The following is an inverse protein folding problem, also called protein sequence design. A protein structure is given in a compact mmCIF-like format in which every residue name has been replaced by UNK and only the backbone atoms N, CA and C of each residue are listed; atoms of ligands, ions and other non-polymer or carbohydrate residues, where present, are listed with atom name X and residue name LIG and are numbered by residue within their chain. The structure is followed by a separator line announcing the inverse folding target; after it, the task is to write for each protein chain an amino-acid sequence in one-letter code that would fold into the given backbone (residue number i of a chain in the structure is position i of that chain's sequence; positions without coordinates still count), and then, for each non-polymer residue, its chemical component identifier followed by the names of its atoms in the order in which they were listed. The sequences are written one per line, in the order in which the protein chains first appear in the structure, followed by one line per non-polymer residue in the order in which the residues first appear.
data_IF_425248088591
#
_entry.id   IF_425248088591
#
_cell.length_a   1.000
_cell.length_b   1.000
_cell.length_c   1.000
_cell.angle_alpha   90.00
_cell.angle_beta   90.00
_cell.angle_gamma   90.00
#
_symmetry.space_group_name_H-M   'P 1'
#
loop_
_entity.id
_entity.type
_entity.pdbx_description
1 polymer ?
#
# COMPACT_ATOMS: atom_id res chain seq x y z
N UNK A 1 -6.61 9.09 -21.84
CA UNK A 1 -5.64 7.61 -22.14
C UNK A 1 -6.38 6.57 -22.19
N UNK A 2 -5.82 5.64 -23.07
CA UNK A 2 -6.45 4.14 -22.84
C UNK A 2 -5.36 3.82 -22.08
N UNK A 3 -5.65 3.48 -20.70
CA UNK A 3 -5.19 3.08 -19.65
C UNK A 3 -4.94 1.72 -19.45
N UNK A 4 -3.45 1.18 -19.47
CA UNK A 4 -2.80 0.09 -19.03
C UNK A 4 -1.72 0.24 -17.94
N UNK A 5 -2.60 0.86 -17.28
CA UNK A 5 -1.18 1.17 -15.52
C UNK A 5 -1.13 -0.10 -14.78
N UNK A 6 -2.52 -0.35 -14.33
CA UNK A 6 -2.42 -1.39 -13.25
C UNK A 6 -2.86 -3.29 -14.17
N UNK A 7 -2.36 -4.27 -13.74
CA UNK A 7 -2.21 -5.49 -13.64
C UNK A 7 -3.93 -5.94 -14.61
N UNK A 8 -4.84 -4.58 -14.01
CA UNK A 8 -6.27 -4.98 -14.77
C UNK A 8 -6.24 -4.76 -16.01
N UNK A 9 -5.07 -3.98 -16.64
CA UNK A 9 -4.96 -3.57 -18.12
C UNK A 9 -6.16 -3.53 -19.10
N UNK A 10 -6.88 -2.74 -18.04
CA UNK A 10 -8.70 -2.92 -18.72
C UNK A 10 -8.75 -2.76 -20.13
N UNK A 11 -7.88 -1.63 -20.33
CA UNK A 11 -8.00 -0.62 -21.91
C UNK A 11 -9.12 0.58 -22.30
N UNK A 12 -9.48 0.96 -20.45
CA UNK A 12 -10.07 1.82 -20.38
C UNK A 12 -10.20 2.84 -21.06
N UNK A 13 -11.14 3.93 -21.52
CA UNK A 13 -11.08 5.45 -22.07
C UNK A 13 -10.65 6.15 -20.32
N UNK A 14 -9.71 6.86 -20.42
CA UNK A 14 -9.51 7.88 -19.57
C UNK A 14 -9.79 9.39 -20.01
N UNK A 15 -10.49 10.28 -19.60
CA UNK A 15 -10.62 11.23 -19.84
C UNK A 15 -10.14 12.41 -18.58
N UNK A 16 -10.02 13.72 -18.98
CA UNK A 16 -9.32 14.59 -17.69
C UNK A 16 -10.90 14.24 -16.34
N UNK A 17 -11.95 14.18 -16.58
CA UNK A 17 -12.73 14.56 -15.68
C UNK A 17 -13.61 12.95 -15.11
N UNK A 18 -13.83 11.98 -16.37
CA UNK A 18 -14.34 10.67 -16.09
C UNK A 18 -13.13 9.45 -16.58
N UNK A 19 -13.48 8.31 -15.58
CA UNK A 19 -12.78 6.91 -15.77
C UNK A 19 -13.49 5.83 -16.09
N UNK A 20 -13.98 4.81 -16.82
CA UNK A 20 -15.01 3.61 -17.28
C UNK A 20 -14.07 2.42 -16.97
N UNK A 21 -12.68 2.24 -15.91
CA UNK A 21 -11.88 1.32 -15.67
C UNK A 21 -12.49 0.64 -14.29
N UNK A 22 -11.88 -0.39 -14.17
CA UNK A 22 -12.34 -1.10 -12.91
C UNK A 22 -12.16 0.03 -11.91
N UNK A 23 -11.14 0.94 -11.70
CA UNK A 23 -11.10 1.86 -11.00
C UNK A 23 -11.67 3.12 -10.31
N UNK A 24 -12.53 2.90 -12.20
CA UNK A 24 -13.66 4.18 -12.40
C UNK A 24 -13.54 5.89 -12.22
N UNK A 25 -11.54 5.49 -12.28
CA UNK A 25 -11.23 7.13 -12.27
C UNK A 25 -10.62 7.87 -13.14
N UNK A 26 -10.81 9.03 -13.06
CA UNK A 26 -10.42 9.81 -14.56
C UNK A 26 -8.94 9.81 -14.68
N UNK A 27 -8.60 10.62 -15.34
CA UNK A 27 -6.86 10.92 -16.13
C UNK A 27 -6.26 11.74 -14.90
N UNK A 28 -7.01 13.19 -14.57
CA UNK A 28 -6.40 13.85 -13.39
C UNK A 28 -6.82 12.91 -12.16
N UNK A 29 -5.87 14.00 -11.07
CA UNK A 29 -5.36 12.61 -9.77
C UNK A 29 -6.69 13.04 -8.67
N UNK A 30 -7.38 12.28 -8.36
CA UNK A 30 -8.69 12.43 -7.29
C UNK A 30 -7.68 12.36 -5.74
N UNK A 31 -7.92 13.12 -5.01
CA UNK A 31 -7.12 12.89 -3.51
C UNK A 31 -8.12 12.87 -2.92
N UNK A 32 -8.48 12.30 -1.17
CA UNK A 32 -9.10 12.48 -0.52
C UNK A 32 -8.73 12.84 0.48
N UNK A 33 -7.50 13.03 0.85
CA UNK A 33 -7.21 13.70 1.51
C UNK A 33 -4.86 13.85 1.73
N UNK A 34 -4.32 14.83 2.79
CA UNK A 34 -3.25 15.19 2.65
C UNK A 34 -2.75 15.90 3.79
N UNK A 35 -2.07 14.39 4.63
CA UNK A 35 -1.71 15.34 5.89
C UNK A 35 -0.40 14.29 6.50
N UNK A 36 0.07 15.35 7.19
CA UNK A 36 1.12 14.23 8.41
C UNK A 36 0.14 12.75 9.02
N UNK A 37 1.11 11.61 8.98
CA UNK A 37 0.45 10.27 9.38
C UNK A 37 1.48 9.86 9.76
N UNK A 38 0.81 9.80 11.37
CA UNK A 38 2.28 9.23 12.62
C UNK A 38 1.79 7.66 12.98
N UNK A 39 0.89 6.68 11.76
CA UNK A 39 0.31 5.72 12.05
C UNK A 39 1.10 4.59 11.16
N UNK A 40 2.02 5.10 10.65
CA UNK A 40 2.72 3.79 8.82
C UNK A 40 3.82 3.48 10.02
N UNK A 41 4.53 2.28 9.05
CA UNK A 41 5.40 1.36 9.60
C UNK A 41 6.53 2.88 10.66
N UNK A 42 6.85 2.38 11.66
CA UNK A 42 7.90 2.82 12.91
C UNK A 42 8.82 3.73 11.94
N UNK A 43 10.02 3.13 11.07
CA UNK A 43 10.89 3.57 10.39
C UNK A 43 10.43 4.76 9.56
N UNK A 44 8.88 4.92 9.08
CA UNK A 44 8.48 5.62 7.94
C UNK A 44 7.77 6.52 8.55
N UNK A 45 7.00 6.35 9.61
CA UNK A 45 6.52 7.59 10.30
C UNK A 45 7.40 8.53 11.24
N UNK A 46 8.65 7.52 11.59
CA UNK A 46 9.24 8.65 12.60
C UNK A 46 8.71 9.35 14.14
N UNK A 47 9.39 10.85 14.17
CA UNK A 47 8.86 11.43 15.00
C UNK A 47 7.45 12.40 15.05
N UNK A 48 7.78 12.79 13.23
CA UNK A 48 7.48 14.16 12.97
C UNK A 48 6.04 13.17 11.87
N UNK A 49 6.07 12.07 11.66
CA UNK A 49 5.15 11.57 10.83
C UNK A 49 5.14 11.55 9.18
N UNK A 50 4.83 10.77 8.83
CA UNK A 50 4.78 10.58 6.61
C UNK A 50 3.58 11.51 6.29
N UNK A 51 4.35 12.21 5.00
CA UNK A 51 3.59 13.17 4.83
C UNK A 51 2.45 12.30 3.43
N UNK A 52 1.57 12.34 3.91
CA UNK A 52 0.52 11.16 3.35
C UNK A 52 -0.46 11.55 2.51
N UNK A 53 -0.44 11.48 1.32
CA UNK A 53 -1.25 11.49 0.25
C UNK A 53 -2.30 10.60 -0.37
N UNK A 54 -3.74 10.14 0.01
CA UNK A 54 -4.40 9.06 -0.05
C UNK A 54 -5.36 9.55 -1.31
N UNK A 55 -4.85 8.78 -2.79
CA UNK A 55 -5.66 8.89 -3.79
C UNK A 55 -6.95 7.89 -3.92
N UNK A 56 -7.91 8.18 -4.18
CA UNK A 56 -9.80 7.61 -4.70
C UNK A 56 -9.23 6.59 -5.92
N UNK A 57 -10.09 5.88 -5.76
CA UNK A 57 -10.22 4.54 -6.54
C UNK A 57 -9.26 3.67 -6.12
N UNK A 58 -9.59 2.40 -6.61
CA UNK A 58 -8.63 0.68 -6.49
C UNK A 58 -8.33 -0.13 -7.78
N UNK A 59 -7.32 -0.55 -7.93
CA UNK A 59 -7.39 -1.94 -9.03
C UNK A 59 -7.81 -3.19 -8.44
N UNK A 60 -7.99 -2.94 -7.06
CA UNK A 60 -8.13 -4.23 -6.45
C UNK A 60 -10.17 -4.08 -5.79
N UNK A 61 -10.63 -4.68 -5.23
CA UNK A 61 -12.00 -4.83 -5.22
C UNK A 61 -12.14 -5.51 -3.41
N UNK A 62 -11.10 -5.19 -2.71
CA UNK A 62 -11.01 -5.90 -1.26
C UNK A 62 -12.36 -5.84 -0.48
N UNK A 63 -12.36 -6.84 -0.25
CA UNK A 63 -13.96 -6.94 0.49
C UNK A 63 -14.08 -6.59 2.06
N UNK A 64 -12.64 -6.40 2.72
CA UNK A 64 -12.27 -5.83 3.77
C UNK A 64 -11.59 -4.37 3.90
N UNK A 65 -11.67 -3.87 2.54
CA UNK A 65 -10.99 -2.36 3.08
C UNK A 65 -11.55 -1.46 3.84
N UNK A 66 -10.29 -1.00 4.85
CA UNK A 66 -11.05 -0.17 5.62
C UNK A 66 -10.79 1.59 5.24
N UNK A 67 -9.92 1.61 4.09
CA UNK A 67 -10.40 2.96 2.84
C UNK A 67 -11.51 2.93 2.30
N UNK A 68 -12.53 2.10 2.42
CA UNK A 68 -14.03 1.81 1.30
C UNK A 68 -14.61 2.95 0.94
N UNK A 69 -14.39 4.40 1.64
CA UNK A 69 -15.06 5.01 1.19
C UNK A 69 -14.27 5.80 -0.17
N UNK A 70 -12.89 6.12 -0.13
CA UNK A 70 -11.95 6.47 -1.08
C UNK A 70 -11.61 5.18 -2.30
N UNK A 71 -12.00 4.00 -1.88
CA UNK A 71 -11.13 2.62 -2.76
C UNK A 71 -12.63 2.26 -3.62
N UNK A 72 -13.49 2.24 -2.85
CA UNK A 72 -14.97 1.92 -3.41
C UNK A 72 -16.39 2.60 -3.92
N UNK A 73 -15.69 4.01 -3.13
CA UNK A 73 -17.15 5.15 -2.66
C UNK A 73 -16.59 6.46 -3.98
N UNK A 74 -15.25 6.07 -4.11
CA UNK A 74 -14.84 7.24 -5.24
C UNK A 74 -14.89 8.99 -4.31
N UNK A 75 -14.69 8.98 -2.87
CA UNK A 75 -14.39 10.20 -2.32
C UNK A 75 -13.37 10.60 -2.53
N UNK A 76 -13.24 11.62 -3.11
CA UNK A 76 -11.61 12.70 -3.03
C UNK A 76 -12.52 14.14 -3.92
N UNK A 77 -11.42 14.67 -4.41
CA UNK A 77 -11.32 15.67 -5.03
C UNK A 77 -10.45 15.76 -6.33
N UNK A 78 -10.86 15.95 -7.32
CA UNK A 78 -10.04 16.51 -8.68
C UNK A 78 -8.70 17.57 -8.06
N UNK A 79 -7.70 17.12 -8.69
CA UNK A 79 -6.47 18.54 -8.99
C UNK A 79 -6.18 18.01 -9.99
N UNK A 80 -4.82 19.09 -9.71
CA UNK A 80 -3.84 18.89 -11.31
C UNK A 80 -2.60 18.38 -10.70
N UNK A 81 -1.80 18.00 -11.74
CA UNK A 81 -0.70 17.79 -11.27
C UNK A 81 0.37 18.94 -10.44
N UNK A 82 0.09 20.26 -10.74
CA UNK A 82 0.64 21.77 -10.21
C UNK A 82 0.56 21.58 -8.93
N UNK A 83 -0.85 21.04 -8.52
CA UNK A 83 -1.34 21.16 -7.15
C UNK A 83 -0.14 19.76 -6.27
N UNK A 84 -1.25 18.67 -7.25
CA UNK A 84 -0.31 17.51 -6.33
C UNK A 84 0.78 17.93 -6.06
N UNK A 85 1.74 18.38 -7.01
CA UNK A 85 3.37 19.21 -6.26
C UNK A 85 3.98 19.94 -5.02
N UNK A 86 2.19 21.24 -5.12
CA UNK A 86 2.25 21.63 -4.05
C UNK A 86 1.75 21.22 -2.80
N UNK A 87 0.83 20.45 -2.90
CA UNK A 87 0.90 19.30 -1.45
C UNK A 87 1.96 18.25 -1.46
N UNK A 88 2.60 18.35 -1.87
CA UNK A 88 4.23 17.28 -1.39
C UNK A 88 4.96 18.43 -0.75
N UNK A 89 5.12 19.72 -1.55
CA UNK A 89 6.34 20.71 -0.45
C UNK A 89 5.32 21.40 0.48
N UNK A 90 3.71 21.72 0.70
CA UNK A 90 3.40 21.97 1.80
C UNK A 90 3.70 21.07 3.05
N UNK A 91 3.25 19.36 2.39
CA UNK A 91 3.60 18.27 3.79
C UNK A 91 5.33 18.48 4.12
N UNK A 92 5.77 18.95 3.22
CA UNK A 92 7.46 18.94 3.62
C UNK A 92 7.58 20.04 4.54
N UNK A 93 7.16 21.02 4.57
CA UNK A 93 7.12 22.41 4.61
C UNK A 93 6.90 22.08 6.20
N UNK A 94 5.37 21.10 6.77
CA UNK A 94 5.12 20.91 8.01
C UNK A 94 5.89 19.57 8.70
N UNK A 95 6.87 19.61 8.09
CA UNK A 95 8.43 18.46 8.59
C UNK A 95 7.81 16.81 8.20
N UNK A 96 7.67 16.57 7.14
CA UNK A 96 6.88 15.10 6.87
C UNK A 96 8.62 14.62 6.41
N UNK A 97 8.55 13.39 6.73
CA UNK A 97 9.98 13.22 6.80
C UNK A 97 10.28 12.08 5.35
N UNK A 98 8.52 11.64 4.55
CA UNK A 98 9.09 11.44 3.75
C UNK A 98 7.96 11.95 2.86
N UNK A 99 7.23 11.83 1.32
CA UNK A 99 6.47 12.27 0.72
C UNK A 99 5.66 10.51 0.54
N UNK A 100 4.37 9.94 1.34
CA UNK A 100 3.61 8.61 1.51
C UNK A 100 2.87 8.28 0.02
N UNK A 101 2.72 7.69 -1.05
CA UNK A 101 1.69 7.89 -1.97
C UNK A 101 0.75 6.97 -1.53
N UNK A 102 -0.40 7.05 -0.98
CA UNK A 102 -1.21 5.81 -0.58
C UNK A 102 -2.07 5.41 -1.75
N UNK A 103 -2.34 4.40 -2.45
CA UNK A 103 -2.71 3.52 -3.38
C UNK A 103 -2.63 4.37 -4.73
N UNK A 104 -1.35 4.78 -5.24
CA UNK A 104 -0.96 5.51 -6.47
C UNK A 104 -0.83 4.56 -7.61
N UNK A 105 -1.26 3.39 -7.68
CA UNK A 105 -0.76 2.65 -8.97
C UNK A 105 -1.71 3.03 -9.98
N UNK A 106 -2.67 3.18 -9.94
CA UNK A 106 -3.59 3.71 -11.01
C UNK A 106 -3.46 5.63 -11.60
N UNK A 107 -2.58 5.98 -10.68
CA UNK A 107 -1.89 7.33 -11.06
C UNK A 107 -0.42 7.67 -11.19
N UNK A 108 0.04 6.36 -11.73
CA UNK A 108 1.58 6.34 -12.00
C UNK A 108 2.12 7.48 -13.23
N UNK A 109 1.24 7.34 -14.00
CA UNK A 109 1.25 8.44 -14.82
C UNK A 109 1.12 9.91 -14.11
N UNK A 110 0.61 10.22 -13.51
CA UNK A 110 0.97 11.72 -12.12
C UNK A 110 1.50 11.76 -11.84
N UNK A 111 1.83 10.81 -10.73
CA UNK A 111 2.95 10.64 -10.22
C UNK A 111 4.73 11.16 -10.56
N UNK A 112 4.43 10.50 -12.13
CA UNK A 112 5.78 10.56 -12.70
C UNK A 112 5.98 11.93 -13.19
N UNK A 113 4.76 12.47 -13.86
CA UNK A 113 4.79 14.04 -14.10
C UNK A 113 5.35 15.10 -12.56
N UNK A 114 4.52 15.00 -11.84
CA UNK A 114 4.73 15.57 -10.18
C UNK A 114 5.94 15.17 -9.32
N UNK A 115 6.97 13.96 -10.19
CA UNK A 115 8.11 13.99 -9.55
C UNK A 115 9.11 13.92 -11.02
N UNK A 116 9.04 14.64 -11.55
CA UNK A 116 10.01 15.22 -12.86
C UNK A 116 11.10 15.91 -12.05
N UNK A 117 11.20 16.61 -11.14
CA UNK A 117 12.15 16.86 -10.64
C UNK A 117 12.34 16.44 -8.95
N UNK A 118 13.32 16.08 -8.05
CA UNK A 118 13.47 15.31 -7.35
C UNK A 118 13.06 16.38 -5.80
N UNK A 119 12.69 15.40 -5.00
CA UNK A 119 12.36 15.94 -3.61
C UNK A 119 13.42 16.05 -2.42
N UNK A 120 13.31 17.02 -1.44
CA UNK A 120 14.83 16.88 -0.76
C UNK A 120 14.30 15.68 0.79
N UNK A 121 13.58 14.97 0.40
CA UNK A 121 12.53 13.63 1.12
C UNK A 121 12.64 12.43 0.26
N UNK A 122 12.96 11.53 0.95
CA UNK A 122 12.25 9.75 0.20
C UNK A 122 10.62 9.91 -0.40
N UNK A 123 10.67 9.38 -1.66
CA UNK A 123 9.09 9.32 -1.79
C UNK A 123 8.98 7.71 -1.52
N UNK A 124 7.63 7.47 -0.95
CA UNK A 124 7.09 6.31 -0.71
C UNK A 124 5.98 6.24 -1.51
N UNK A 125 5.97 4.65 -1.97
CA UNK A 125 4.94 4.08 -2.84
C UNK A 125 4.32 3.21 -2.02
N UNK A 126 3.05 3.38 -1.83
CA UNK A 126 2.58 2.62 -0.73
C UNK A 126 1.20 1.87 -1.53
N UNK A 127 0.97 0.72 -1.89
CA UNK A 127 0.15 -0.10 -2.69
C UNK A 127 -0.11 -1.30 -2.30
N UNK A 128 -1.21 -1.69 -2.61
CA UNK A 128 -1.85 -2.84 -2.60
C UNK A 128 -0.59 -3.58 -2.81
N UNK A 129 0.30 -4.02 -3.51
CA UNK A 129 1.48 -5.03 -4.40
C UNK A 129 0.70 -5.35 -5.63
N UNK A 130 -0.22 -4.83 -6.00
CA UNK A 130 -1.17 -5.28 -6.95
C UNK A 130 -0.43 -4.29 -8.30
N UNK A 131 0.65 -4.40 -8.65
CA UNK A 131 1.40 -3.34 -9.14
C UNK A 131 2.14 -3.76 -10.63
N UNK A 132 1.76 -3.57 -11.95
CA UNK A 132 2.67 -3.70 -13.28
C UNK A 132 3.74 -3.62 -13.41
N UNK A 133 4.96 -4.54 -13.63
CA UNK A 133 6.14 -4.24 -13.60
C UNK A 133 6.85 -3.25 -14.20
N UNK A 134 5.87 -3.10 -15.89
CA UNK A 134 6.31 -1.73 -16.43
C UNK A 134 6.37 -0.58 -15.86
N UNK A 135 5.03 -0.39 -15.02
CA UNK A 135 4.91 0.62 -14.14
C UNK A 135 5.53 1.21 -13.56
N UNK A 136 6.18 -0.02 -12.72
CA UNK A 136 7.30 0.30 -11.68
C UNK A 136 8.63 0.26 -12.44
N UNK A 137 9.10 -0.11 -13.62
CA UNK A 137 10.09 0.53 -14.28
C UNK A 137 9.82 1.84 -14.32
N UNK A 138 9.13 2.50 -15.05
CA UNK A 138 8.83 3.92 -15.22
C UNK A 138 9.09 4.61 -14.38
N UNK A 139 9.10 3.93 -12.77
CA UNK A 139 9.00 4.68 -11.40
C UNK A 139 10.75 4.78 -10.69
N UNK A 140 11.02 4.22 -11.15
CA UNK A 140 12.61 3.79 -10.94
C UNK A 140 13.51 5.08 -10.92
N UNK A 141 13.92 5.35 -9.93
CA UNK A 141 15.06 6.09 -9.36
C UNK A 141 14.11 7.32 -8.71
N UNK A 142 12.54 7.35 -9.25
CA UNK A 142 11.69 8.69 -8.34
C UNK A 142 11.11 7.70 -6.77
N UNK A 143 11.11 6.43 -6.83
CA UNK A 143 10.27 6.15 -5.68
C UNK A 143 11.78 5.60 -4.85
N UNK A 144 12.39 6.01 -3.27
CA UNK A 144 13.14 5.26 -2.44
C UNK A 144 12.34 4.15 -1.90
N UNK A 145 11.08 4.10 -1.40
CA UNK A 145 10.80 3.33 -0.44
C UNK A 145 9.39 2.19 -1.09
N UNK A 146 9.07 1.11 -1.22
CA UNK A 146 8.25 0.84 -1.48
C UNK A 146 7.68 -0.06 -0.52
N UNK A 147 6.46 0.37 -0.08
CA UNK A 147 5.41 -0.37 0.80
C UNK A 147 4.37 -1.71 0.67
N UNK A 148 4.77 -2.87 -0.54
CA UNK A 148 3.45 -3.23 -0.74
C UNK A 148 3.20 -4.21 -0.50
N UNK A 149 1.61 -4.17 -0.18
CA UNK A 149 1.18 -5.62 0.85
C UNK A 149 1.15 -7.00 0.13
N UNK A 150 1.73 -7.70 0.28
CA UNK A 150 1.36 -8.89 -0.17
C UNK A 150 0.03 -9.77 0.65
N UNK A 151 -1.11 -9.75 -0.02
CA UNK A 151 -1.82 -10.31 1.14
C UNK A 151 -2.37 -11.36 0.95
N UNK A 152 -2.11 -12.04 -0.23
CA UNK A 152 -2.46 -13.56 -0.39
C UNK A 152 -1.49 -14.40 -1.08
N UNK A 153 -1.16 -15.63 -0.77
CA UNK A 153 -0.17 -16.30 -1.66
C UNK A 153 -1.21 -17.59 -2.47
N UNK A 154 -2.35 -17.66 -2.15
CA UNK A 154 -3.09 -18.46 -2.94
C UNK A 154 -4.12 -18.08 -3.84
N UNK A 155 -4.15 -17.99 -5.27
CA UNK A 155 -5.43 -17.37 -5.89
C UNK A 155 -6.16 -17.47 -5.63
N UNK A 156 -7.26 -18.77 -4.96
CA UNK A 156 -9.05 -18.85 -4.46
C UNK A 156 -9.14 -17.62 -3.32
N UNK A 157 -7.58 -16.99 -2.31
CA UNK A 157 -8.20 -16.00 -1.92
C UNK A 157 -8.20 -14.83 -2.51
N UNK A 158 -7.56 -15.09 -3.20
CA UNK A 158 -7.51 -13.90 -3.74
C UNK A 158 -8.42 -13.27 -4.82
N UNK A 159 -8.83 -14.19 -5.56
CA UNK A 159 -9.93 -14.09 -6.36
C UNK A 159 -11.52 -13.70 -5.63
N UNK A 160 -11.51 -14.46 -4.28
CA UNK A 160 -12.72 -14.40 -3.42
C UNK A 160 -12.85 -13.06 -2.77
N UNK A 161 -11.60 -12.62 -2.12
CA UNK A 161 -11.44 -11.55 -1.25
C UNK A 161 -11.15 -10.00 -1.76
N UNK A 162 -10.57 -10.44 -3.14
CA UNK A 162 -10.05 -9.30 -3.64
C UNK A 162 -10.60 -8.88 -5.30
N UNK A 163 -11.25 -10.13 -5.60
CA UNK A 163 -11.63 -10.20 -7.37
C UNK A 163 -10.19 -10.13 -8.01
N UNK A 164 -9.52 -10.38 -8.14
CA UNK A 164 -7.92 -10.61 -8.34
C UNK A 164 -7.39 -12.27 -8.30
N UNK A 165 -7.95 -13.14 -9.45
CA UNK A 165 -7.25 -14.38 -9.23
C UNK A 165 -5.51 -14.51 -9.01
N UNK A 166 -5.15 -13.58 -10.03
CA UNK A 166 -3.47 -13.36 -10.48
C UNK A 166 -2.69 -12.52 -9.81
N UNK A 167 -3.37 -11.95 -8.75
CA UNK A 167 -2.67 -11.38 -7.46
C UNK A 167 -1.54 -11.50 -7.18
N UNK A 168 -1.25 -13.07 -6.48
CA UNK A 168 -0.09 -14.07 -5.99
C UNK A 168 1.10 -13.46 -7.16
N UNK A 169 0.69 -14.25 -8.34
CA UNK A 169 1.65 -14.44 -8.98
C UNK A 169 2.50 -12.46 -9.38
N UNK A 170 1.50 -11.65 -9.95
CA UNK A 170 1.95 -10.16 -10.02
C UNK A 170 2.09 -9.85 -8.71
N UNK A 171 1.88 -9.80 -7.76
CA UNK A 171 2.57 -9.02 -6.13
C UNK A 171 3.94 -9.73 -6.11
N UNK A 172 4.24 -11.01 -6.38
CA UNK A 172 5.43 -11.37 -6.21
C UNK A 172 6.39 -10.86 -7.41
N UNK A 173 5.70 -10.45 -8.39
CA UNK A 173 6.64 -9.95 -9.75
C UNK A 173 6.79 -8.43 -9.59
N UNK A 174 6.11 -7.73 -8.65
CA UNK A 174 5.84 -6.67 -8.38
C UNK A 174 7.17 -6.20 -7.04
N UNK A 175 7.07 -6.96 -6.00
CA UNK A 175 8.24 -6.89 -5.27
C UNK A 175 9.33 -7.08 -5.36
N UNK A 176 9.39 -8.10 -6.42
CA UNK A 176 11.28 -8.95 -6.93
C UNK A 176 11.56 -7.40 -7.84
N UNK A 177 10.78 -6.86 -8.28
CA UNK A 177 11.17 -5.28 -9.19
C UNK A 177 11.62 -4.36 -8.22
N UNK A 178 10.26 -4.08 -7.05
CA UNK A 178 10.86 -2.81 -6.07
C UNK A 178 12.09 -3.76 -5.52
N UNK A 179 12.21 -4.66 -4.83
CA UNK A 179 13.59 -4.91 -4.26
C UNK A 179 14.82 -4.70 -5.41
N UNK A 180 14.57 -5.27 -6.67
CA UNK A 180 15.92 -4.70 -7.89
C UNK A 180 16.05 -3.46 -7.87
N UNK A 181 15.04 -2.51 -7.63
CA UNK A 181 15.59 -1.01 -7.87
C UNK A 181 15.93 -0.57 -6.53
N UNK A 182 15.74 -0.90 -4.97
CA UNK A 182 15.79 -0.37 -3.89
C UNK A 182 17.07 -0.40 -3.06
N UNK A 183 17.44 -1.76 -3.66
CA UNK A 183 18.58 -3.12 -3.13
C UNK A 183 18.27 -3.03 -1.74
N UNK A 184 18.98 -3.47 -1.01
CA UNK A 184 18.52 -3.95 0.20
C UNK A 184 18.59 -2.42 1.26
N UNK A 185 17.84 -2.82 2.44
CA UNK A 185 17.04 -1.31 3.26
C UNK A 185 18.02 -0.85 3.78
N UNK A 186 18.05 1.17 3.97
CA UNK A 186 19.04 1.68 4.77
C UNK A 186 18.57 2.69 5.88
N UNK A 187 18.78 2.45 6.78
CA UNK A 187 18.45 3.60 7.62
C UNK A 187 19.08 4.64 7.82
N UNK A 188 18.65 5.64 8.02
CA UNK A 188 19.95 7.40 8.65
C UNK A 188 18.61 7.65 9.90
N UNK A 189 19.70 7.84 10.66
CA UNK A 189 18.91 8.31 12.13
C UNK A 189 17.52 7.63 12.66
N UNK A 190 17.68 6.20 12.41
CA UNK A 190 16.30 5.20 12.94
C UNK A 190 15.18 5.56 11.64
N UNK A 191 15.11 6.53 11.05
CA UNK A 191 14.27 6.83 9.73
C UNK A 191 14.93 5.97 8.60
N UNK A 192 13.60 5.43 7.73
CA UNK A 192 14.42 4.15 6.71
C UNK A 192 14.50 5.50 4.81
N UNK A 193 15.34 4.93 4.23
CA UNK A 193 15.28 6.47 3.42
C UNK A 193 15.30 5.21 2.26
N UNK A 194 15.74 4.07 1.97
CA UNK A 194 15.51 3.17 1.27
C UNK A 194 15.55 2.00 1.38
N UNK A 195 14.59 1.27 0.37
CA UNK A 195 13.96 -0.33 0.82
C UNK A 195 12.59 -0.30 0.57
N UNK A 196 12.26 -2.09 1.05
CA UNK A 196 10.99 -2.37 0.86
C UNK A 196 10.54 -2.68 1.85
N UNK A 197 8.93 -2.65 2.46
CA UNK A 197 8.65 -3.13 3.93
C UNK A 197 7.74 -3.99 2.89
N UNK A 198 7.53 -4.90 2.74
CA UNK A 198 6.50 -5.94 2.48
C UNK A 198 5.35 -6.16 3.91
N UNK A 199 4.51 -5.39 3.37
CA UNK A 199 3.41 -5.67 4.41
C UNK A 199 2.46 -7.06 4.66
N UNK A 200 1.69 -7.39 5.13
CA UNK A 200 0.73 -8.81 5.31
C UNK A 200 -0.49 -8.69 6.47
N UNK A 201 -1.29 -8.52 6.40
CA UNK A 201 -2.42 -8.67 7.51
C UNK A 201 -3.39 -9.71 7.14
N UNK A 202 -2.81 -10.65 8.30
CA UNK A 202 -3.42 -11.77 8.99
C UNK A 202 -5.13 -11.19 9.24
N UNK A 203 -5.72 -12.57 7.90
CA UNK A 203 -7.19 -12.31 8.03
C UNK A 203 -7.03 -13.66 9.05
N UNK A 204 -8.71 -13.47 9.50
CA UNK A 204 -9.01 -14.81 10.76
C UNK A 204 -9.07 -16.01 10.01
N UNK A 205 -8.51 -16.85 10.65
CA UNK A 205 -8.69 -18.38 10.18
C UNK A 205 -7.61 -18.44 8.85
N UNK A 206 -6.81 -17.48 8.92
CA UNK A 206 -6.01 -17.36 7.68
C UNK A 206 -4.32 -17.64 8.06
N UNK A 207 -4.46 -18.13 9.11
CA UNK A 207 -2.48 -18.45 9.58
C UNK A 207 -2.00 -19.46 8.73
N UNK A 208 -2.71 -20.17 8.04
CA UNK A 208 -1.65 -21.25 6.66
C UNK A 208 -1.44 -20.19 5.64
N UNK A 209 -2.15 -19.10 5.79
CA UNK A 209 -1.74 -18.30 4.43
C UNK A 209 -0.98 -17.06 5.09
N UNK A 210 -0.97 -17.02 6.10
CA UNK A 210 0.29 -16.25 6.47
C UNK A 210 1.97 -16.56 6.06
N UNK A 211 1.77 -18.00 6.78
CA UNK A 211 3.01 -18.59 7.24
C UNK A 211 3.09 -19.07 5.27
N UNK A 212 2.98 -19.09 4.95
CA UNK A 212 2.68 -19.44 2.77
C UNK A 212 3.51 -18.25 1.98
N UNK A 213 2.93 -16.91 3.16
CA UNK A 213 3.16 -15.60 2.44
C UNK A 213 4.48 -15.45 3.47
N UNK A 214 5.03 -16.04 4.47
CA UNK A 214 6.05 -15.35 5.09
C UNK A 214 7.27 -16.22 4.58
N UNK A 215 7.04 -17.50 4.08
CA UNK A 215 7.67 -18.79 3.36
C UNK A 215 8.38 -17.86 2.28
N UNK A 216 7.87 -17.59 1.50
CA UNK A 216 7.80 -16.92 0.24
C UNK A 216 8.79 -15.92 0.31
N UNK A 217 8.72 -14.99 1.19
CA UNK A 217 9.45 -13.90 1.67
C UNK A 217 10.76 -14.40 1.87
N UNK A 218 11.29 -15.32 2.68
CA UNK A 218 12.53 -16.05 3.30
C UNK A 218 12.65 -16.62 2.04
N UNK A 219 12.42 -17.43 1.40
CA UNK A 219 13.20 -18.03 0.23
C UNK A 219 13.55 -17.32 -1.16
N UNK A 220 12.80 -15.89 -1.17
CA UNK A 220 12.85 -14.70 -2.21
C UNK A 220 14.51 -14.69 -1.61
N UNK A 221 14.13 -13.47 -0.67
CA UNK A 221 15.05 -12.91 -0.33
C UNK A 221 16.17 -12.72 0.80
N UNK A 222 17.42 -13.01 0.62
CA UNK A 222 18.73 -12.97 1.77
C UNK A 222 18.34 -12.18 3.05
N UNK A 223 18.39 -12.81 3.91
CA UNK A 223 18.64 -11.47 5.02
C UNK A 223 19.11 -10.14 5.18
N UNK A 224 18.70 -8.98 5.44
CA UNK A 224 19.00 -7.65 5.83
C UNK A 224 18.82 -6.98 3.81
N UNK A 225 17.78 -7.60 3.18
CA UNK A 225 17.02 -7.42 1.90
C UNK A 225 16.07 -6.64 2.29
N UNK A 226 14.87 -7.19 2.80
CA UNK A 226 13.94 -6.26 2.84
C UNK A 226 13.27 -6.58 4.49
N UNK A 227 12.73 -5.60 5.05
CA UNK A 227 11.72 -5.58 5.60
C UNK A 227 10.19 -6.41 6.00
N UNK A 228 9.90 -7.24 6.62
CA UNK A 228 8.40 -7.35 6.73
C UNK A 228 7.70 -7.21 7.56
N UNK A 229 6.47 -6.59 7.44
CA UNK A 229 5.24 -6.22 8.48
C UNK A 229 3.92 -7.00 8.92
N UNK A 230 4.27 -7.82 9.82
CA UNK A 230 2.93 -8.23 10.29
C UNK A 230 1.48 -7.73 11.17
N UNK A 231 0.98 -7.67 9.85
CA UNK A 231 -0.47 -6.78 10.72
C UNK A 231 -1.19 -7.70 11.70
N UNK A 232 -1.72 -7.44 12.52
CA UNK A 232 -2.48 -8.39 13.51
C UNK A 232 -4.11 -7.55 13.94
N UNK A 233 -3.86 -6.06 13.13
CA UNK A 233 -5.05 -5.83 13.72
C UNK A 233 -6.62 -5.37 12.76
N UNK A 234 -6.72 -6.69 12.29
CA UNK A 234 -7.69 -7.02 11.34
C UNK A 234 -9.49 -6.38 12.11
N UNK A 235 -10.08 -6.01 11.03
CA UNK A 235 -11.50 -5.36 11.79
C UNK A 235 -12.42 -5.98 10.35
N UNK A 236 -13.39 -6.32 10.81
CA UNK A 236 -14.63 -6.68 9.97
C UNK A 236 -15.03 -5.32 9.36
N UNK A 237 -14.80 -4.71 8.28
CA UNK A 237 -14.99 -3.98 7.62
C UNK A 237 -15.80 -4.24 6.29
N UNK A 238 -16.67 -2.69 5.94
CA UNK A 238 -16.87 -2.73 4.91
C UNK A 238 -17.84 -4.37 4.56
N UNK A 239 -17.85 -4.60 3.26
CA UNK A 239 -18.48 -6.14 2.99
C UNK A 239 -17.98 -7.34 3.37
N UNK A 240 -16.71 -6.93 4.66
CA UNK A 240 -16.04 -8.22 5.15
C UNK A 240 -17.19 -8.41 6.18
N UNK A 241 -18.11 -7.67 6.67
CA UNK A 241 -19.30 -8.20 7.85
C UNK A 241 -20.30 -9.07 7.33
N UNK A 242 -20.39 -9.27 5.64
CA UNK A 242 -21.14 -10.01 4.87
C UNK A 242 -20.05 -11.47 4.72
N UNK A 243 -19.09 -11.89 4.96
CA UNK A 243 -18.20 -12.89 4.53
C UNK A 243 -18.08 -13.85 6.06
N UNK A 244 -19.09 -14.94 6.30
CA UNK A 244 -19.00 -15.51 7.63
C UNK A 244 -17.60 -15.56 7.94
N UNK A 245 -16.67 -16.28 7.26
CA UNK A 245 -15.40 -16.60 8.17
C UNK A 245 -14.38 -15.11 8.38
N UNK A 246 -14.34 -14.08 7.66
CA UNK A 246 -13.84 -12.76 8.10
C UNK A 246 -14.97 -11.76 8.82
N UNK A 247 -16.38 -12.22 9.27
CA UNK A 247 -16.64 -11.34 10.31
C UNK A 247 -16.55 -11.77 11.59
N UNK A 248 -15.11 -12.12 12.01
CA UNK A 248 -14.58 -11.61 13.08
C UNK A 248 -12.94 -10.79 13.21
N UNK A 249 -13.18 -11.06 14.50
CA UNK A 249 -11.38 -10.50 14.42
C UNK A 249 -10.36 -11.18 14.97
N UNK A 250 -9.20 -11.29 14.54
CA UNK A 250 -8.16 -12.01 14.76
C UNK A 250 -7.93 -12.62 16.04
N UNK A 251 -7.66 -13.88 16.06
CA UNK A 251 -7.54 -13.79 17.89
C UNK A 251 -6.57 -14.27 18.16
N UNK A 252 -6.16 -13.74 19.50
CA UNK A 252 -5.13 -13.76 20.08
C UNK A 252 -4.30 -14.55 20.14
N UNK A 253 -4.47 -15.79 19.98
CA UNK A 253 -3.82 -17.11 19.76
C UNK A 253 -3.62 -16.80 18.15
N UNK A 254 -4.29 -16.85 17.02
CA UNK A 254 -3.84 -16.45 16.08
C UNK A 254 -2.61 -15.98 15.07
N UNK A 255 -2.59 -14.66 16.07
CA UNK A 255 -1.57 -13.68 16.10
C UNK A 255 -0.29 -13.76 16.76
N UNK A 256 -0.43 -14.10 17.65
CA UNK A 256 0.63 -15.15 18.70
C UNK A 256 1.54 -15.91 17.35
N UNK A 257 0.75 -17.33 16.86
CA UNK A 257 1.37 -18.45 16.11
C UNK A 257 2.00 -17.71 15.19
N UNK A 258 1.18 -16.56 14.73
CA UNK A 258 1.90 -15.93 13.44
C UNK A 258 3.40 -15.15 13.17
N UNK A 259 3.37 -14.38 14.93
CA UNK A 259 4.41 -13.40 15.27
C UNK A 259 5.22 -14.52 15.91
N UNK A 260 5.41 -15.43 16.08
CA UNK A 260 6.15 -17.02 16.79
C UNK A 260 6.82 -17.60 15.00
N UNK A 261 6.32 -17.54 13.86
CA UNK A 261 6.38 -18.09 13.11
C UNK A 261 7.40 -17.29 12.28
N UNK A 262 7.04 -15.97 12.19
CA UNK A 262 7.61 -14.87 11.47
C UNK A 262 9.28 -15.15 12.63
N UNK A 263 9.64 -14.95 13.43
CA UNK A 263 10.44 -15.00 14.90
C UNK A 263 11.40 -16.05 14.28
N UNK A 264 10.75 -17.76 13.98
CA UNK A 264 11.14 -18.84 13.69
C UNK A 264 11.68 -19.02 12.42
N UNK A 265 11.58 -18.10 11.11
CA UNK A 265 11.72 -17.97 10.04
C UNK A 265 13.09 -17.32 9.65
N UNK A 266 13.04 -16.11 10.97
CA UNK A 266 14.27 -15.23 11.12
C UNK A 266 14.06 -13.93 9.95
N UNK A 267 12.49 -13.71 9.73
CA UNK A 267 12.71 -12.54 9.32
C UNK A 267 12.15 -11.42 10.04
N UNK A 268 13.55 -10.42 9.16
CA UNK A 268 13.57 -9.20 9.94
C UNK A 268 12.33 -7.87 9.64
N UNK A 269 12.15 -7.25 10.73
CA UNK A 269 10.53 -6.37 10.57
C UNK A 269 10.18 -6.24 12.02
N UNK A 270 8.85 -6.24 11.91
CA UNK A 270 8.01 -5.84 12.51
C UNK A 270 6.26 -6.18 12.86
N UNK A 271 6.11 -6.65 13.83
CA UNK A 271 4.24 -7.41 14.44
C UNK A 271 3.93 -6.42 15.04
N UNK A 272 2.53 -6.04 14.35
CA UNK A 272 1.78 -5.11 15.31
C UNK A 272 0.22 -5.65 15.60
N UNK A 273 0.08 -5.60 16.96
CA UNK A 273 -0.51 -6.38 18.02
C UNK A 273 -1.72 -6.45 17.40
N UNK A 274 -2.89 -7.61 18.28
CA UNK A 274 -4.30 -6.95 18.30
C UNK A 274 -4.78 -5.80 18.67
N UNK A 275 -4.02 -4.53 20.23
CA UNK A 275 -4.30 -4.00 20.44
C UNK A 275 -4.21 -2.54 19.46
N UNK A 276 -3.58 -2.88 18.45
CA UNK A 276 -3.82 -1.41 17.38
C UNK A 276 -4.96 -1.38 16.79
N UNK A 277 -6.31 -2.99 16.76
CA UNK A 277 -6.81 -3.03 16.14
C UNK A 277 -7.96 -2.34 16.93
N UNK A 278 -8.01 -0.76 16.37
CA UNK A 278 -8.81 0.31 16.57
C UNK A 278 -9.21 1.08 14.89
N UNK A 279 -10.60 1.58 15.38
CA UNK A 279 -10.79 2.68 14.36
C UNK A 279 -10.44 3.52 14.11
N UNK A 280 -9.53 4.36 15.06
CA UNK A 280 -9.06 5.86 15.20
C UNK A 280 -7.86 6.00 14.42
N UNK A 281 -7.36 4.72 13.91
CA UNK A 281 -6.42 4.48 12.82
C UNK A 281 -6.55 4.70 11.49
N UNK A 282 -7.63 4.93 11.09
CA UNK A 282 -8.39 5.22 9.87
C UNK A 282 -8.22 7.02 10.06
N UNK A 283 -7.46 6.80 8.96
CA UNK A 283 -8.14 8.42 8.56
C UNK A 283 -9.27 9.00 8.39
N UNK A 284 -9.96 9.89 8.78
CA UNK A 284 -10.93 10.72 8.26
C UNK A 284 -10.61 11.04 7.24
N UNK A 285 -11.71 10.88 5.97
CA UNK A 285 -11.46 11.22 4.13
C UNK A 285 -12.22 12.58 4.66
N UNK A 286 -11.57 13.81 4.54
CA UNK A 286 -12.59 14.91 4.59
C UNK A 286 -11.74 16.29 3.72
N UNK A 287 -11.23 15.89 2.76
CA UNK A 287 -10.23 16.65 2.07
C UNK A 287 -9.36 17.72 2.78
N UNK A 288 -8.82 17.37 3.77
CA UNK A 288 -7.86 17.85 4.87
C UNK A 288 -6.50 18.37 3.63
N UNK A 289 -6.12 19.47 3.61
CA UNK A 289 -4.78 19.71 2.53
C UNK A 289 -5.06 19.41 1.02
N UNK A 290 -6.44 19.25 0.75
CA UNK A 290 -6.17 18.68 -0.55
C UNK A 290 -6.62 20.23 -2.05
#
# INVERSE_FOLDING_TARGET
MICNLCPRQCGAVRTETEGRGLCRMPEAPVVARAALHKWEEPPVSGTNGSGTVFFSGCSLGCVFCQNEQISHQDFGKPITVSRLREIFFDLIGQGAHNINLVNPTHYAHVVLQALQEPLPVPVVWNSGGYDRVETLRALEGKVQIYLPDYKYHTPEYAGRYSGAADYPETARAAIVEMVRQTGPYCYEDGLLKRGVIIRHLLLPGKLAEAKRVMEWVREEFAPGTVLFSLMSQYIPWGRAVEVPELNRRVRPSEARAAEQYMADLGLEGFAQGVEAAQSEYIPPFDLTGV
#
